data_IF_876108050933
#
_entry.id   IF_876108050933
#
_cell.length_a   1.000
_cell.length_b   1.000
_cell.length_c   1.000
_cell.angle_alpha   90.00
_cell.angle_beta   90.00
_cell.angle_gamma   90.00
#
_symmetry.space_group_name_H-M   'P 1'
#
loop_
_entity.id
_entity.type
_entity.pdbx_description
1 polymer ?
#
# COMPACT_ATOMS: atom_id res chain seq x y z
N UNK A 1 10.32 -1.74 -28.17
CA UNK A 1 10.13 -2.50 -27.64
C UNK A 1 10.76 -1.90 -25.81
N UNK A 2 10.12 -1.02 -25.20
CA UNK A 2 10.22 -0.91 -24.31
C UNK A 2 9.36 -0.35 -22.95
N UNK A 3 7.69 -0.81 -23.35
CA UNK A 3 6.76 -0.87 -22.50
C UNK A 3 6.34 -1.58 -21.61
N UNK A 4 6.69 -3.01 -22.14
CA UNK A 4 6.81 -3.97 -20.71
C UNK A 4 7.37 -4.33 -19.59
N UNK A 5 8.27 -3.43 -19.80
CA UNK A 5 9.68 -3.30 -18.38
C UNK A 5 8.87 -2.62 -17.18
N UNK A 6 8.34 -1.65 -17.88
CA UNK A 6 7.49 -0.62 -16.75
C UNK A 6 6.31 -0.62 -16.28
N UNK A 7 5.87 -1.16 -16.71
CA UNK A 7 4.38 -1.58 -16.35
C UNK A 7 4.79 -2.76 -15.25
N UNK A 8 5.78 -4.05 -15.55
CA UNK A 8 6.35 -4.33 -14.52
C UNK A 8 6.79 -4.13 -13.33
N UNK A 9 7.74 -2.81 -13.48
CA UNK A 9 8.43 -2.55 -12.66
C UNK A 9 7.11 -1.69 -11.21
N UNK A 10 6.01 -1.17 -12.00
CA UNK A 10 4.87 -0.25 -11.05
C UNK A 10 4.28 -1.36 -10.49
N UNK A 11 3.88 -2.30 -11.07
CA UNK A 11 3.24 -3.39 -10.06
C UNK A 11 3.80 -3.81 -9.50
N UNK A 12 5.27 -4.25 -9.39
CA UNK A 12 5.95 -4.23 -8.34
C UNK A 12 5.90 -3.45 -7.13
N UNK A 13 6.29 -2.39 -7.29
CA UNK A 13 6.00 -0.94 -6.64
C UNK A 13 4.99 -0.84 -5.56
N UNK A 14 3.82 -0.92 -6.59
CA UNK A 14 2.23 -1.00 -5.79
C UNK A 14 2.08 -2.08 -4.83
N UNK A 15 2.68 -3.30 -5.58
CA UNK A 15 2.42 -4.54 -4.78
C UNK A 15 3.34 -4.27 -3.48
N UNK A 16 4.19 -3.46 -3.33
CA UNK A 16 5.45 -3.70 -2.39
C UNK A 16 5.02 -2.66 -1.08
N UNK A 17 3.95 -1.57 -1.91
CA UNK A 17 3.51 -0.45 -0.88
C UNK A 17 1.97 -1.31 -0.03
N UNK A 18 1.65 -2.41 -0.87
CA UNK A 18 0.61 -2.93 -0.17
C UNK A 18 1.02 -3.67 0.79
N UNK A 19 2.02 -4.33 1.01
CA UNK A 19 3.04 -5.71 1.69
C UNK A 19 3.76 -4.71 2.71
N UNK A 20 3.85 -3.58 2.75
CA UNK A 20 4.49 -2.64 3.74
C UNK A 20 3.22 -2.45 4.59
N UNK A 21 2.10 -1.96 4.23
CA UNK A 21 0.99 -1.73 5.01
C UNK A 21 0.39 -2.86 5.67
N UNK A 22 0.34 -4.37 4.68
CA UNK A 22 -0.07 -5.04 5.51
C UNK A 22 1.17 -5.59 6.64
N UNK A 23 2.40 -5.43 6.61
CA UNK A 23 3.04 -5.87 7.57
C UNK A 23 3.70 -4.91 8.71
N UNK A 24 2.54 -4.02 8.89
CA UNK A 24 2.23 -2.51 9.91
C UNK A 24 0.56 -3.38 10.56
N UNK A 25 0.00 -3.74 9.67
CA UNK A 25 -1.09 -4.32 10.31
C UNK A 25 -1.21 -5.59 11.37
N UNK A 26 -0.23 -6.48 10.92
CA UNK A 26 0.15 -7.34 11.34
C UNK A 26 1.27 -7.36 12.99
N UNK A 27 2.31 -6.41 12.68
CA UNK A 27 2.50 -5.29 14.13
C UNK A 27 1.52 -5.02 14.99
N UNK A 28 0.33 -4.09 14.49
CA UNK A 28 -0.80 -3.82 15.59
C UNK A 28 -1.37 -4.51 15.71
N UNK A 29 -1.55 -6.08 15.02
CA UNK A 29 -2.42 -7.15 15.50
C UNK A 29 -1.48 -8.18 16.81
N UNK A 30 -0.43 -7.60 15.93
CA UNK A 30 0.35 -8.93 17.58
C UNK A 30 0.55 -7.62 18.81
N UNK A 31 0.18 -6.27 18.58
CA UNK A 31 -0.30 -5.55 20.09
C UNK A 31 -1.63 -5.94 20.76
N UNK A 32 -2.27 -6.23 19.84
CA UNK A 32 -3.79 -6.59 20.61
C UNK A 32 -4.00 -7.67 21.43
N UNK A 33 -2.91 -8.44 20.47
CA UNK A 33 -2.88 -10.35 21.56
C UNK A 33 -2.30 -9.88 22.24
N UNK A 34 -1.32 -8.70 22.55
CA UNK A 34 -0.38 -8.68 23.87
C UNK A 34 -0.83 -7.98 25.13
N UNK A 35 -1.98 -7.57 24.57
CA UNK A 35 -3.41 -7.04 25.36
C UNK A 35 -2.84 -5.15 25.41
N UNK A 36 -2.80 -4.80 24.49
CA UNK A 36 -2.73 -3.65 23.96
C UNK A 36 -4.08 -2.96 24.09
N UNK A 37 -4.84 -1.82 24.08
CA UNK A 37 -5.40 -1.18 23.96
C UNK A 37 -6.69 -1.30 22.93
N UNK A 38 -7.55 -2.25 22.58
CA UNK A 38 -8.38 -2.61 21.61
C UNK A 38 -8.85 -0.96 20.68
N UNK A 39 -9.04 -0.07 21.40
CA UNK A 39 -9.51 1.04 20.84
C UNK A 39 -8.77 1.96 19.83
N UNK A 40 -7.14 1.88 20.68
CA UNK A 40 -6.40 2.86 20.35
C UNK A 40 -5.96 1.83 18.89
N UNK A 41 -5.48 0.97 19.44
CA UNK A 41 -4.39 -0.26 18.44
C UNK A 41 -5.70 -0.28 16.84
N UNK A 42 -7.07 -1.13 17.39
CA UNK A 42 -7.83 -0.33 15.35
C UNK A 42 -8.60 0.72 15.32
N UNK A 43 -7.99 2.10 15.63
CA UNK A 43 -8.10 2.82 15.34
C UNK A 43 -6.86 3.02 14.62
N UNK A 44 -5.55 3.32 14.92
CA UNK A 44 -4.24 2.76 14.16
C UNK A 44 -3.75 1.73 12.98
N UNK A 45 -5.08 1.03 13.20
CA UNK A 45 -5.04 -0.04 12.06
C UNK A 45 -5.92 0.69 11.11
N UNK A 46 -7.00 1.46 11.23
CA UNK A 46 -7.78 1.81 10.13
C UNK A 46 -6.82 3.10 9.41
N UNK A 47 -6.02 4.08 10.37
CA UNK A 47 -5.15 4.87 9.57
C UNK A 47 -4.56 4.50 8.41
N UNK A 48 -3.61 2.85 9.29
CA UNK A 48 -2.98 2.67 8.24
C UNK A 48 -3.59 1.93 6.99
N UNK A 49 -4.54 1.47 6.90
CA UNK A 49 -5.30 0.82 6.14
C UNK A 49 -5.68 1.99 4.92
N UNK A 50 -5.90 3.44 5.58
CA UNK A 50 -6.36 4.49 4.66
C UNK A 50 -5.23 5.40 4.04
N UNK A 51 -4.13 5.12 4.62
CA UNK A 51 -2.63 5.69 4.26
C UNK A 51 -1.87 4.63 3.19
N UNK A 52 -2.57 3.35 3.24
CA UNK A 52 -1.92 2.24 2.42
C UNK A 52 -2.90 2.32 1.45
N UNK A 53 -4.07 2.34 1.29
CA UNK A 53 -4.96 2.40 0.07
C UNK A 53 -4.64 3.67 -0.70
N UNK A 54 -4.18 4.98 -0.07
CA UNK A 54 -4.28 6.25 -0.74
C UNK A 54 -2.29 6.05 -1.29
N UNK A 55 -1.62 5.44 -0.92
CA UNK A 55 -0.41 4.81 -1.41
C UNK A 55 -0.34 4.28 -3.16
N UNK A 56 -1.26 3.55 -2.75
CA UNK A 56 -1.45 1.98 -3.87
C UNK A 56 -2.02 2.98 -5.16
N UNK A 57 -3.28 3.77 -4.75
CA UNK A 57 -3.98 4.29 -5.70
C UNK A 57 -3.62 5.18 -6.46
N UNK A 58 -2.71 5.95 -5.72
CA UNK A 58 -1.72 7.14 -6.47
C UNK A 58 -0.41 6.78 -7.14
N UNK A 59 -0.25 5.59 -6.84
CA UNK A 59 1.10 4.81 -7.87
C UNK A 59 0.45 4.36 -8.90
N UNK A 60 -0.88 3.26 -8.50
CA UNK A 60 -1.99 2.89 -9.73
C UNK A 60 -2.31 4.02 -11.16
N UNK A 61 -2.22 5.50 -10.14
CA UNK A 61 -3.14 6.68 -11.31
C UNK A 61 -1.42 7.31 -11.52
N UNK A 62 -0.94 7.49 -11.36
CA UNK A 62 0.82 7.83 -11.79
C UNK A 62 0.96 6.95 -12.50
N UNK A 63 0.92 5.28 -13.16
CA UNK A 63 1.74 4.55 -14.05
C UNK A 63 0.33 4.98 -14.92
N UNK A 64 -1.27 5.06 -15.08
CA UNK A 64 -2.02 5.12 -16.03
C UNK A 64 -1.81 6.25 -16.73
N UNK A 65 -1.16 7.52 -15.88
CA UNK A 65 -0.80 9.15 -16.30
C UNK A 65 0.51 8.83 -17.53
N UNK A 66 1.26 8.24 -16.89
CA UNK A 66 2.51 8.36 -17.61
C UNK A 66 2.59 6.83 -18.94
N UNK A 67 1.80 5.67 -19.27
CA UNK A 67 1.10 5.17 -20.42
C UNK A 67 0.31 6.01 -21.06
N UNK A 68 -0.56 7.09 -20.76
CA UNK A 68 -1.20 8.45 -21.92
C UNK A 68 -0.02 9.03 -22.42
N UNK A 69 0.71 9.48 -21.22
CA UNK A 69 1.47 10.30 -21.75
C UNK A 69 2.93 9.87 -23.10
N UNK A 70 3.22 8.39 -23.05
CA UNK A 70 3.88 7.97 -23.97
C UNK A 70 2.76 7.53 -25.55
N UNK A 71 1.61 7.73 -25.53
CA UNK A 71 0.81 7.46 -26.63
C UNK A 71 1.15 9.25 -27.49
#
# INVERSE_FOLDING_TARGET
>A
MGTHHHDLITAIDTAQLATNGLNKIETKVADLLAGADTKHVCSEILYIITDTREAVSFEAQESINRLREQR
#
